data_IF_605932441300
#
_entry.id   IF_605932441300
#
_cell.length_a   1.000
_cell.length_b   1.000
_cell.length_c   1.000
_cell.angle_alpha   90.00
_cell.angle_beta   90.00
_cell.angle_gamma   90.00
#
_symmetry.space_group_name_H-M   'P 1'
#
loop_
_entity.id
_entity.type
_entity.pdbx_description
1 polymer ?
#
# COMPACT_ATOMS: atom_id res chain seq x y z
N UNK A 1 32.20 61.96 -6.82
CA UNK A 1 32.92 61.13 -6.18
C UNK A 1 33.58 59.56 -6.78
N UNK A 2 34.70 59.29 -6.04
CA UNK A 2 35.31 58.16 -7.07
C UNK A 2 35.09 57.19 -7.12
N UNK A 3 35.72 56.75 -8.16
CA UNK A 3 35.29 54.85 -8.57
C UNK A 3 36.81 54.31 -7.55
N UNK A 4 36.18 53.23 -7.36
CA UNK A 4 37.40 52.03 -6.79
C UNK A 4 37.21 51.08 -7.42
N UNK A 5 38.15 50.12 -8.31
CA UNK A 5 37.92 48.75 -8.54
C UNK A 5 38.48 47.88 -7.80
N UNK A 6 38.68 46.44 -7.62
CA UNK A 6 39.75 45.54 -7.34
C UNK A 6 39.77 45.25 -5.81
N UNK A 7 40.06 43.89 -5.32
CA UNK A 7 40.83 42.31 -6.14
C UNK A 7 40.08 40.71 -6.11
N UNK A 8 39.46 40.26 -6.72
CA UNK A 8 39.83 38.60 -6.14
C UNK A 8 40.93 37.81 -5.94
N UNK A 9 40.46 36.99 -4.73
CA UNK A 9 41.84 35.75 -4.32
C UNK A 9 41.33 34.92 -4.37
N UNK A 10 41.59 33.38 -4.81
CA UNK A 10 41.23 32.12 -4.66
C UNK A 10 42.25 31.64 -4.12
N UNK A 11 42.30 30.72 -2.90
CA UNK A 11 42.94 30.25 -2.85
C UNK A 11 43.17 28.79 -3.10
N UNK A 12 42.93 27.97 -3.61
CA UNK A 12 44.00 26.53 -4.09
C UNK A 12 44.74 26.52 -3.14
N UNK A 13 45.04 24.80 -2.41
CA UNK A 13 45.80 24.77 -1.78
C UNK A 13 46.02 23.04 -2.63
N UNK A 14 46.68 22.91 -3.50
CA UNK A 14 46.92 21.47 -4.29
C UNK A 14 48.22 20.93 -3.34
N UNK A 15 48.28 19.81 -2.47
CA UNK A 15 49.36 18.67 -2.24
C UNK A 15 49.29 17.12 -2.71
N UNK A 16 50.18 17.33 -3.91
CA UNK A 16 49.84 15.71 -4.45
C UNK A 16 51.37 15.08 -3.81
N UNK A 17 51.55 14.00 -3.21
CA UNK A 17 52.86 13.49 -3.47
C UNK A 17 52.51 11.90 -3.14
N UNK A 18 53.11 11.34 -4.59
CA UNK A 18 53.78 9.93 -4.65
C UNK A 18 52.85 8.48 -4.51
N UNK A 19 52.95 7.92 -5.68
CA UNK A 19 52.49 6.86 -5.67
C UNK A 19 54.42 6.24 -5.99
N UNK A 20 54.41 5.13 -5.14
CA UNK A 20 55.19 3.96 -5.86
C UNK A 20 54.87 2.17 -5.55
N UNK A 21 55.02 1.52 -6.45
CA UNK A 21 54.21 0.42 -6.63
C UNK A 21 55.46 -0.85 -6.48
N UNK A 22 54.23 -2.47 -6.98
CA UNK A 22 54.68 -3.76 -6.93
C UNK A 22 54.91 -4.36 -5.69
N UNK A 23 54.09 -5.49 -5.70
CA UNK A 23 54.83 -6.86 -5.87
C UNK A 23 53.23 -8.25 -5.74
N UNK A 24 53.93 -9.01 -6.57
CA UNK A 24 52.71 -10.19 -7.24
C UNK A 24 53.73 -11.32 -6.94
N UNK A 25 52.94 -12.59 -6.85
CA UNK A 25 52.76 -13.98 -6.95
C UNK A 25 53.33 -14.70 -5.67
N UNK A 26 52.96 -16.04 -5.28
CA UNK A 26 52.31 -16.78 -6.15
C UNK A 26 51.44 -18.25 -5.08
N UNK A 27 50.84 -18.48 -5.89
CA UNK A 27 50.04 -19.97 -5.30
C UNK A 27 50.34 -21.12 -4.41
N UNK A 28 49.61 -21.60 -3.66
CA UNK A 28 50.06 -23.09 -3.37
C UNK A 28 48.40 -23.79 -3.41
N UNK A 29 48.61 -24.30 -4.22
CA UNK A 29 47.67 -26.00 -3.94
C UNK A 29 48.17 -26.91 -3.67
N UNK A 30 47.60 -27.25 -2.22
CA UNK A 30 47.92 -28.86 -1.83
C UNK A 30 46.38 -29.68 -1.46
N UNK A 31 46.41 -30.77 -3.08
CA UNK A 31 45.71 -31.88 -2.92
C UNK A 31 46.58 -33.03 -1.87
N UNK A 32 45.24 -33.26 -1.01
CA UNK A 32 45.70 -34.85 -0.56
C UNK A 32 44.36 -35.57 -0.64
N UNK A 33 44.29 -36.68 -1.74
CA UNK A 33 43.96 -37.56 -1.05
C UNK A 33 44.39 -38.45 -0.09
N UNK A 34 43.67 -39.36 0.48
CA UNK A 34 43.71 -41.46 0.64
C UNK A 34 43.02 -41.42 1.75
N UNK A 35 42.19 -42.54 1.09
CA UNK A 35 41.79 -43.49 1.56
C UNK A 35 40.30 -43.07 2.86
N UNK A 36 38.82 -44.14 2.61
CA UNK A 36 38.14 -45.41 2.33
C UNK A 36 38.71 -45.84 3.90
N UNK A 37 37.64 -45.46 4.98
CA UNK A 37 36.86 -46.74 5.75
C UNK A 37 35.48 -46.58 6.29
N UNK A 38 34.73 -47.63 6.31
CA UNK A 38 33.34 -47.73 6.36
C UNK A 38 33.04 -47.91 7.54
N UNK A 39 31.75 -47.27 7.38
CA UNK A 39 30.44 -47.28 8.19
C UNK A 39 30.28 -47.15 9.32
N UNK A 40 29.16 -46.48 10.06
CA UNK A 40 27.73 -47.02 9.27
C UNK A 40 26.42 -46.06 9.22
N UNK A 41 25.81 -46.49 8.00
CA UNK A 41 24.23 -45.57 7.74
C UNK A 41 23.53 -45.00 9.32
N UNK A 42 23.67 -44.03 9.44
CA UNK A 42 22.79 -43.47 10.23
C UNK A 42 20.96 -43.18 9.25
N UNK A 43 20.16 -44.14 9.60
CA UNK A 43 19.04 -43.47 9.07
C UNK A 43 18.58 -42.32 9.70
N UNK A 44 19.32 -40.98 9.35
CA UNK A 44 17.74 -39.71 9.26
C UNK A 44 16.52 -40.08 8.71
N UNK A 45 15.67 -40.31 9.80
CA UNK A 45 14.02 -40.06 9.68
C UNK A 45 13.92 -38.60 9.21
N UNK A 46 13.89 -38.15 7.60
CA UNK A 46 13.12 -37.18 7.17
C UNK A 46 11.51 -37.08 7.52
N UNK A 47 11.64 -36.38 9.11
CA UNK A 47 10.21 -35.87 9.05
C UNK A 47 9.87 -34.62 7.80
N UNK A 48 9.27 -35.67 7.13
CA UNK A 48 8.30 -35.13 6.24
C UNK A 48 7.78 -33.97 7.33
N UNK A 49 7.94 -32.66 6.93
CA UNK A 49 7.45 -31.17 7.54
C UNK A 49 5.88 -31.75 6.08
N UNK A 50 5.25 -32.79 6.83
CA UNK A 50 3.89 -32.28 5.67
C UNK A 50 3.44 -30.75 6.18
N UNK A 51 3.64 -30.35 5.09
CA UNK A 51 3.21 -28.75 4.72
C UNK A 51 1.60 -28.98 4.81
N UNK A 52 1.11 -28.23 6.05
CA UNK A 52 -0.16 -27.86 6.59
C UNK A 52 0.04 -27.07 5.18
N UNK A 53 -1.08 -27.65 4.02
CA UNK A 53 -1.61 -26.61 2.84
C UNK A 53 -2.70 -25.46 4.12
N UNK A 54 -1.64 -24.41 4.33
CA UNK A 54 -2.38 -23.44 5.38
C UNK A 54 -3.79 -23.46 4.11
N UNK A 55 -5.01 -23.58 5.19
CA UNK A 55 -6.42 -23.62 4.45
C UNK A 55 -6.61 -22.08 4.97
N UNK A 56 -6.31 -21.25 3.15
CA UNK A 56 -6.56 -20.21 3.04
C UNK A 56 -7.83 -19.73 3.41
N UNK A 57 -8.68 -19.48 3.98
CA UNK A 57 -10.28 -19.75 3.87
C UNK A 57 -11.05 -18.93 2.91
N UNK A 58 -11.73 -19.46 2.34
CA UNK A 58 -12.51 -18.59 1.38
C UNK A 58 -13.49 -17.99 1.71
N UNK A 59 -13.17 -16.95 1.58
CA UNK A 59 -14.07 -15.53 2.65
C UNK A 59 -15.14 -15.24 1.12
N UNK A 60 -16.34 -15.10 1.75
CA UNK A 60 -17.66 -14.53 1.02
C UNK A 60 -18.02 -13.31 1.77
N UNK A 61 -18.83 -12.74 0.99
CA UNK A 61 -19.99 -11.47 1.63
C UNK A 61 -21.16 -11.99 1.85
N UNK A 62 -21.69 -11.04 2.70
CA UNK A 62 -22.91 -11.40 3.01
C UNK A 62 -23.49 -9.72 3.34
N UNK A 63 -24.86 -9.60 2.46
CA UNK A 63 -25.53 -8.43 2.59
C UNK A 63 -26.02 -8.39 3.63
N UNK A 64 -26.41 -7.33 4.21
CA UNK A 64 -27.15 -7.08 5.44
C UNK A 64 -27.73 -5.63 5.36
N UNK A 65 -29.41 -5.81 5.19
CA UNK A 65 -30.13 -4.45 5.22
C UNK A 65 -30.55 -4.46 3.42
N UNK A 66 -31.22 -3.31 3.06
CA UNK A 66 -31.43 -3.00 1.73
C UNK A 66 -30.12 -2.05 1.04
N UNK A 67 -30.23 -2.09 0.10
CA UNK A 67 -29.03 -1.72 -0.57
C UNK A 67 -29.61 -0.17 -0.62
N UNK A 68 -28.59 0.99 -0.75
CA UNK A 68 -28.89 2.64 -0.91
C UNK A 68 -30.18 3.00 1.00
N UNK A 69 -29.72 1.91 2.05
CA UNK A 69 -30.32 2.91 3.33
C UNK A 69 -28.95 3.01 4.03
N UNK A 70 -29.90 3.37 4.80
CA UNK A 70 -28.49 3.71 6.44
C UNK A 70 -27.94 3.13 6.70
N UNK A 71 -28.54 1.33 6.92
CA UNK A 71 -28.52 0.17 7.95
C UNK A 71 -27.77 -0.36 7.01
N UNK A 72 -27.82 -0.47 5.45
CA UNK A 72 -26.92 -1.58 4.91
C UNK A 72 -25.84 -1.84 5.13
N UNK A 73 -25.40 -3.36 5.26
CA UNK A 73 -23.99 -3.05 5.24
C UNK A 73 -23.20 -4.86 4.60
N UNK A 74 -22.42 -4.75 4.23
CA UNK A 74 -21.62 -5.97 3.94
C UNK A 74 -20.31 -6.37 4.69
N UNK A 75 -21.11 -7.52 5.20
CA UNK A 75 -20.09 -8.58 6.35
C UNK A 75 -19.30 -9.40 5.22
N UNK A 76 -18.08 -9.94 5.75
CA UNK A 76 -17.26 -10.64 5.31
C UNK A 76 -17.52 -12.27 6.18
N UNK A 77 -17.55 -13.35 5.69
CA UNK A 77 -17.58 -14.99 6.77
C UNK A 77 -16.86 -15.93 5.72
N UNK A 78 -15.98 -16.82 6.60
CA UNK A 78 -15.51 -17.81 6.13
C UNK A 78 -16.76 -18.85 5.88
N UNK A 79 -16.15 -20.19 4.80
CA UNK A 79 -17.05 -21.35 4.73
C UNK A 79 -17.75 -21.44 5.97
N UNK A 80 -17.33 -21.41 6.82
CA UNK A 80 -17.75 -21.77 8.52
C UNK A 80 -18.98 -21.12 9.01
N UNK A 81 -19.39 -19.96 8.41
CA UNK A 81 -20.32 -19.00 9.07
C UNK A 81 -19.89 -17.79 9.66
N UNK A 82 -18.35 -18.11 10.02
CA UNK A 82 -17.77 -17.37 11.14
C UNK A 82 -17.32 -15.76 10.71
N UNK A 83 -18.00 -15.35 11.33
CA UNK A 83 -17.94 -13.75 10.34
C UNK A 83 -16.48 -13.51 10.82
N UNK A 84 -16.21 -12.23 9.44
CA UNK A 84 -13.98 -11.76 9.96
C UNK A 84 -14.30 -10.71 9.47
N UNK A 85 -13.39 -9.80 10.22
CA UNK A 85 -13.20 -8.49 9.89
C UNK A 85 -12.17 -8.42 8.39
N UNK A 86 -12.80 -7.49 7.09
CA UNK A 86 -11.92 -6.95 6.43
C UNK A 86 -10.81 -6.14 6.64
N UNK A 87 -10.71 -5.39 7.58
CA UNK A 87 -9.76 -4.75 8.25
C UNK A 87 -8.57 -5.49 9.10
N UNK A 88 -9.34 -6.63 9.68
CA UNK A 88 -8.06 -6.96 10.61
C UNK A 88 -8.19 -8.73 10.38
N UNK A 89 -8.92 -9.55 9.71
CA UNK A 89 -8.31 -10.86 9.49
C UNK A 89 -8.30 -11.07 8.28
N UNK A 90 -8.31 -10.33 7.21
CA UNK A 90 -7.93 -10.46 5.75
C UNK A 90 -6.27 -10.16 5.71
N UNK A 91 -5.71 -11.37 5.44
CA UNK A 91 -4.06 -11.35 5.38
C UNK A 91 -3.45 -10.02 4.80
N UNK A 92 -2.96 -8.94 4.90
CA UNK A 92 -2.67 -7.89 4.08
C UNK A 92 -1.76 -8.71 3.07
N UNK A 93 -0.43 -10.07 3.06
CA UNK A 93 0.17 -10.49 2.50
C UNK A 93 -0.28 -11.56 1.89
N UNK A 94 -0.06 -11.90 0.40
CA UNK A 94 -0.20 -12.92 -0.63
C UNK A 94 0.97 -13.96 -0.58
N UNK A 95 2.01 -13.28 -0.32
CA UNK A 95 3.53 -13.76 -1.06
C UNK A 95 4.22 -12.90 -1.91
N UNK A 96 5.30 -12.80 -2.30
CA UNK A 96 5.95 -12.55 -3.20
C UNK A 96 5.74 -11.48 -3.89
N UNK A 97 5.18 -9.62 -3.12
CA UNK A 97 4.83 -8.44 -3.25
C UNK A 97 3.87 -8.36 -3.54
N UNK A 98 2.89 -9.44 -3.35
CA UNK A 98 1.33 -9.45 -4.03
C UNK A 98 0.78 -9.50 -2.62
N UNK A 99 -0.19 -8.38 -2.60
CA UNK A 99 -1.01 -7.99 -1.60
C UNK A 99 -2.64 -8.43 -2.00
N UNK A 100 -3.36 -8.98 -0.36
CA UNK A 100 -4.96 -8.52 -0.95
C UNK A 100 -5.34 -7.19 -0.75
N UNK A 101 -6.23 -6.89 -1.85
CA UNK A 101 -6.84 -5.51 -1.63
C UNK A 101 -8.33 -5.86 -1.79
N UNK A 102 -8.64 -5.07 -1.35
CA UNK A 102 -10.56 -5.18 -0.47
C UNK A 102 -10.84 -3.88 -1.62
N UNK A 103 -12.03 -4.53 -2.23
CA UNK A 103 -12.77 -3.43 -3.41
C UNK A 103 -14.22 -2.80 -2.53
N UNK A 104 -14.17 -1.72 -2.44
CA UNK A 104 -15.22 -0.93 -1.42
C UNK A 104 -16.04 -0.37 -2.24
N UNK A 105 -15.74 0.62 -3.35
CA UNK A 105 -16.05 1.54 -4.47
C UNK A 105 -16.00 0.76 -5.81
N UNK A 106 -16.73 -0.27 -6.59
CA UNK A 106 -16.35 -0.85 -7.42
C UNK A 106 -16.42 0.27 -8.71
N UNK A 107 -15.26 0.28 -9.98
CA UNK A 107 -15.37 1.03 -10.96
C UNK A 107 -16.67 1.74 -11.53
N UNK A 108 -16.21 2.72 -12.29
CA UNK A 108 -17.97 3.54 -12.86
C UNK A 108 -18.87 3.26 -11.51
N UNK A 109 -18.56 4.17 -9.95
CA UNK A 109 -19.85 3.90 -9.25
C UNK A 109 -19.36 5.25 -8.59
N UNK A 110 -20.63 5.75 -8.07
CA UNK A 110 -20.38 6.72 -7.04
C UNK A 110 -20.81 6.55 -5.70
N UNK A 111 -21.34 5.75 -5.15
CA UNK A 111 -21.51 5.58 -3.54
C UNK A 111 -20.34 5.47 -2.84
N UNK A 112 -19.88 6.33 -1.89
CA UNK A 112 -19.18 6.53 -1.28
C UNK A 112 -18.85 5.11 -0.12
N UNK A 113 -19.02 4.07 -0.29
CA UNK A 113 -18.89 2.76 0.32
C UNK A 113 -17.16 2.78 1.19
N UNK A 114 -17.18 2.43 2.31
CA UNK A 114 -16.01 2.45 3.26
C UNK A 114 -16.19 0.97 4.27
N UNK A 115 -15.24 0.94 4.74
CA UNK A 115 -15.00 -0.28 6.29
C UNK A 115 -15.44 0.70 7.18
N UNK A 116 -16.25 0.15 7.94
CA UNK A 116 -16.70 0.87 9.11
C UNK A 116 -15.99 0.67 10.08
N UNK A 117 -14.72 1.41 10.70
CA UNK A 117 -13.66 0.94 11.02
C UNK A 117 -14.36 1.13 12.92
N UNK A 118 -15.23 1.70 12.84
CA UNK A 118 -15.62 1.95 14.26
C UNK A 118 -16.78 0.98 14.45
N UNK A 119 -17.24 0.07 13.39
CA UNK A 119 -18.05 -1.04 13.86
C UNK A 119 -17.80 -2.57 13.91
N UNK A 120 -18.23 -3.55 14.67
CA UNK A 120 -17.81 -4.79 15.13
C UNK A 120 -17.30 -5.29 13.85
N UNK A 121 -16.65 -6.31 13.80
CA UNK A 121 -16.40 -7.21 12.45
C UNK A 121 -16.49 -6.27 11.14
N UNK A 122 -15.88 -4.95 11.22
CA UNK A 122 -15.70 -3.71 10.17
C UNK A 122 -16.51 -3.93 9.11
N UNK A 123 -17.85 -4.09 8.83
CA UNK A 123 -18.39 -4.23 7.59
C UNK A 123 -18.19 -3.21 6.66
N UNK A 124 -18.48 -3.19 5.29
CA UNK A 124 -18.47 -2.51 3.77
C UNK A 124 -19.37 -1.84 4.58
N UNK A 125 -19.72 0.16 4.71
CA UNK A 125 -20.96 1.03 4.98
C UNK A 125 -21.02 1.61 3.80
N UNK A 126 -22.54 2.48 3.43
CA UNK A 126 -21.88 3.83 2.68
C UNK A 126 -21.95 4.64 3.66
N UNK A 127 -20.81 5.61 3.37
CA UNK A 127 -20.64 7.00 4.38
C UNK A 127 -22.18 8.03 4.33
N UNK A 128 -22.40 8.12 5.47
CA UNK A 128 -23.48 9.77 5.19
C UNK A 128 -22.66 11.15 5.82
N UNK A 129 -23.23 11.70 5.03
CA UNK A 129 -22.73 13.78 5.34
C UNK A 129 -24.40 14.07 5.56
N UNK A 130 -24.58 14.57 6.50
CA UNK A 130 -25.81 15.32 7.16
C UNK A 130 -26.82 14.16 7.30
N UNK A 131 -26.91 13.01 7.72
CA UNK A 131 -27.71 12.01 8.09
C UNK A 131 -28.18 11.24 6.71
N UNK A 132 -27.62 11.83 5.76
CA UNK A 132 -27.37 11.30 3.96
C UNK A 132 -27.01 10.45 3.72
N UNK A 133 -27.09 9.04 3.03
CA UNK A 133 -26.36 8.64 2.33
C UNK A 133 -25.31 9.64 1.33
N UNK A 134 -23.76 9.42 1.27
CA UNK A 134 -23.21 10.15 0.78
C UNK A 134 -22.32 9.01 -0.89
N UNK A 135 -22.71 10.39 -1.83
CA UNK A 135 -21.82 10.15 -2.77
C UNK A 135 -21.39 11.06 -3.27
N UNK A 136 -20.33 10.54 -4.12
CA UNK A 136 -19.19 11.56 -4.75
C UNK A 136 -20.07 11.94 -5.79
N UNK A 137 -19.43 13.33 -6.24
CA UNK A 137 -20.32 14.36 -7.50
C UNK A 137 -20.19 13.93 -8.55
N UNK A 138 -18.62 13.17 -8.63
CA UNK A 138 -18.30 11.96 -10.20
C UNK A 138 -18.50 10.22 -9.63
N UNK A 139 -18.49 9.70 -10.98
CA UNK A 139 -17.92 8.12 -10.31
C UNK A 139 -16.41 8.34 -10.43
N UNK A 140 -15.88 7.34 -9.61
CA UNK A 140 -14.58 7.04 -9.17
C UNK A 140 -14.17 5.60 -10.44
N UNK A 141 -13.71 6.09 -11.40
CA UNK A 141 -13.29 5.53 -12.97
C UNK A 141 -12.40 3.97 -12.34
N UNK A 142 -12.24 3.42 -11.63
CA UNK A 142 -11.10 2.76 -10.47
C UNK A 142 -11.84 1.69 -9.50
N UNK A 143 -11.62 0.52 -9.46
CA UNK A 143 -11.65 -0.19 -8.54
C UNK A 143 -10.82 0.47 -6.85
N UNK A 144 -12.02 0.82 -5.93
CA UNK A 144 -11.24 1.59 -4.81
C UNK A 144 -11.44 1.16 -3.71
N UNK A 145 -10.82 0.91 -2.77
CA UNK A 145 -11.20 0.70 -1.48
C UNK A 145 -9.72 0.23 -1.05
N UNK A 146 -8.90 -0.42 0.12
CA UNK A 146 -8.09 -0.55 0.71
C UNK A 146 -7.46 -1.99 0.96
N UNK A 147 -6.13 -1.72 1.65
CA UNK A 147 -5.43 -2.97 2.21
C UNK A 147 -5.82 -3.47 3.19
N UNK A 148 -5.76 -4.42 3.90
CA UNK A 148 -6.21 -5.12 4.77
C UNK A 148 -4.80 -4.70 5.57
N UNK A 149 -5.05 -5.03 7.10
CA UNK A 149 -4.15 -4.84 7.96
C UNK A 149 -3.01 -3.80 7.62
N UNK A 150 -3.71 -2.55 7.59
CA UNK A 150 -2.51 -1.01 7.58
C UNK A 150 -3.64 -0.26 8.00
N UNK A 151 -2.85 0.55 8.54
CA UNK A 151 -3.76 1.69 9.42
C UNK A 151 -2.55 3.10 9.08
N UNK A 152 -3.33 4.49 8.68
CA UNK A 152 -2.97 5.87 8.74
C UNK A 152 -2.77 6.55 9.86
N UNK A 153 -1.77 6.07 11.06
CA UNK A 153 -1.90 6.67 12.66
C UNK A 153 -1.87 7.95 12.28
N UNK A 154 -2.83 8.68 13.53
CA UNK A 154 -3.15 10.05 12.88
C UNK A 154 -1.84 10.71 14.01
N UNK A 155 -1.16 10.17 14.83
CA UNK A 155 0.42 10.43 15.65
C UNK A 155 1.20 10.49 15.46
N UNK A 156 1.36 10.13 14.04
CA UNK A 156 2.79 9.85 13.57
C UNK A 156 2.89 10.80 12.13
N UNK A 157 3.72 12.30 12.36
CA UNK A 157 3.86 12.91 11.25
C UNK A 157 4.69 12.25 10.25
N UNK A 158 4.71 12.29 9.39
CA UNK A 158 5.34 11.90 7.88
C UNK A 158 7.01 13.55 7.76
N UNK A 159 7.33 13.45 7.86
CA UNK A 159 8.87 13.97 7.84
C UNK A 159 8.87 14.28 5.93
N UNK A 160 8.45 13.61 5.38
CA UNK A 160 8.74 14.11 3.67
C UNK A 160 7.52 14.34 2.91
N UNK A 161 6.15 14.63 3.64
CA UNK A 161 5.14 15.36 3.36
C UNK A 161 4.81 16.46 4.56
N UNK A 162 5.58 17.39 4.41
CA UNK A 162 5.20 18.36 5.21
C UNK A 162 4.32 18.19 6.83
N UNK A 163 5.00 17.26 7.15
CA UNK A 163 4.41 17.02 8.75
C UNK A 163 3.32 16.21 8.94
N UNK A 164 2.69 16.09 7.67
CA UNK A 164 0.99 15.72 7.82
C UNK A 164 1.25 14.49 8.50
N UNK A 165 -0.44 13.84 9.03
CA UNK A 165 -0.69 13.30 10.36
C UNK A 165 -1.49 12.33 9.48
N UNK A 166 -1.41 10.75 9.39
CA UNK A 166 -2.27 9.93 8.98
C UNK A 166 -4.07 10.32 9.43
N UNK A 167 -4.76 9.74 8.41
CA UNK A 167 -6.36 10.17 8.48
C UNK A 167 -6.86 9.46 9.28
N UNK A 168 -6.11 8.25 9.44
CA UNK A 168 -6.32 7.39 11.12
C UNK A 168 -7.55 6.05 10.03
N UNK A 169 -7.23 6.21 8.55
CA UNK A 169 -7.99 4.67 8.27
C UNK A 169 -6.65 4.05 8.07
N UNK A 170 -7.43 2.25 6.84
CA UNK A 170 -6.42 1.61 6.49
C UNK A 170 -6.18 2.51 4.88
N UNK A 171 -5.28 1.86 4.57
CA UNK A 171 -4.59 2.53 3.34
C UNK A 171 -5.14 2.27 2.08
N UNK A 172 -5.70 3.45 1.29
CA UNK A 172 -6.34 3.36 0.13
C UNK A 172 -5.26 2.87 -1.12
N UNK A 173 -6.11 2.45 -1.87
CA UNK A 173 -6.16 1.40 -3.50
C UNK A 173 -6.93 2.18 -4.42
N UNK A 174 -6.54 2.64 -5.52
CA UNK A 174 -7.01 2.45 -6.53
C UNK A 174 -6.22 1.64 -7.70
N UNK A 175 -6.58 1.02 -7.99
CA UNK A 175 -6.73 -0.23 -8.91
C UNK A 175 -7.14 0.01 -10.18
N UNK A 176 -6.35 -0.17 -11.08
CA UNK A 176 -6.12 0.45 -12.54
C UNK A 176 -6.41 -0.50 -13.75
N UNK A 177 -6.80 -1.68 -13.03
CA UNK A 177 -7.12 -2.77 -14.31
C UNK A 177 -8.69 -2.53 -15.15
N UNK A 178 -8.91 -3.59 -16.22
CA UNK A 178 -10.09 -2.96 -17.03
C UNK A 178 -11.45 -3.43 -16.15
N UNK A 179 -11.37 -4.64 -15.25
CA UNK A 179 -12.66 -5.67 -14.72
C UNK A 179 -13.08 -4.56 -13.53
N UNK A 180 -14.66 -4.42 -13.58
CA UNK A 180 -15.26 -3.95 -12.88
C UNK A 180 -15.32 -5.04 -11.64
N UNK A 181 -14.93 -4.94 -10.60
CA UNK A 181 -14.55 -5.50 -9.10
C UNK A 181 -16.59 -4.94 -8.42
N UNK A 182 -16.44 -5.74 -7.64
CA UNK A 182 -17.70 -5.92 -6.34
C UNK A 182 -17.76 -5.81 -5.28
N UNK A 183 -18.49 -4.83 -4.48
CA UNK A 183 -18.59 -4.29 -2.97
C UNK A 183 -17.94 -5.81 -2.25
N UNK A 184 -16.92 -5.62 -1.63
CA UNK A 184 -15.97 -6.76 -0.46
C UNK A 184 -15.16 -7.76 -1.60
N UNK A 185 -15.02 -7.54 -2.46
CA UNK A 185 -14.38 -8.74 -3.42
C UNK A 185 -12.63 -8.07 -3.01
N UNK A 186 -12.77 -9.62 -3.02
CA UNK A 186 -11.01 -9.55 -2.45
C UNK A 186 -9.68 -9.91 -4.48
N UNK A 187 -9.11 -9.11 -4.34
CA UNK A 187 -7.95 -9.21 -5.50
C UNK A 187 -7.04 -9.47 -5.11
N UNK A 188 -6.21 -9.68 -5.76
CA UNK A 188 -4.67 -10.12 -5.48
C UNK A 188 -3.88 -8.99 -6.48
N UNK A 189 -3.47 -7.70 -5.71
CA UNK A 189 -2.93 -6.93 -6.66
C UNK A 189 -1.34 -6.47 -6.41
N UNK A 190 -0.57 -6.35 -7.31
CA UNK A 190 0.92 -5.49 -7.32
C UNK A 190 0.87 -3.68 -7.06
N UNK A 191 1.47 -3.56 -6.01
CA UNK A 191 1.46 -2.12 -6.16
C UNK A 191 2.57 -1.35 -7.40
N UNK A 192 2.17 -0.72 -7.73
CA UNK A 192 3.00 0.33 -9.13
C UNK A 192 3.45 1.65 -8.24
N UNK A 193 3.00 2.40 -7.70
CA UNK A 193 3.05 3.42 -7.35
C UNK A 193 2.30 4.04 -5.99
N UNK A 194 2.87 5.85 -5.28
CA UNK A 194 1.77 6.12 -4.47
C UNK A 194 2.09 7.48 -4.62
N UNK A 195 0.67 7.86 -4.23
CA UNK A 195 0.45 9.22 -4.65
C UNK A 195 0.14 9.73 -2.48
N UNK A 196 0.53 10.90 -2.35
CA UNK A 196 0.55 11.36 -1.40
C UNK A 196 -0.37 12.88 -1.28
N UNK A 197 -1.74 12.15 -0.69
CA UNK A 197 -2.95 13.31 -1.07
C UNK A 197 -2.90 14.10 0.34
N UNK A 198 -3.38 15.47 0.43
CA UNK A 198 -3.52 15.54 1.43
C UNK A 198 -4.94 16.38 1.38
N UNK A 199 -5.60 15.34 2.11
CA UNK A 199 -7.01 15.67 2.63
C UNK A 199 -7.60 16.57 3.61
N UNK A 200 -8.16 17.95 3.79
CA UNK A 200 -8.19 18.60 4.62
C UNK A 200 -7.14 18.58 5.84
N UNK A 201 -5.76 18.61 5.71
CA UNK A 201 -4.70 18.58 6.25
C UNK A 201 -4.73 17.13 6.68
N UNK A 202 -5.16 16.25 6.68
CA UNK A 202 -4.48 14.62 6.84
C UNK A 202 -3.75 13.96 5.78
N UNK A 203 -2.56 13.42 6.19
CA UNK A 203 -2.14 12.76 4.80
C UNK A 203 -3.04 11.21 4.63
N UNK A 204 -3.48 11.56 3.16
CA UNK A 204 -4.39 9.89 2.70
C UNK A 204 -3.51 9.69 1.62
N UNK A 205 -2.85 8.26 1.76
CA UNK A 205 -2.07 7.68 1.00
C UNK A 205 -3.34 7.05 -0.16
N UNK A 206 -2.48 7.44 -1.59
CA UNK A 206 -3.19 6.63 -2.56
C UNK A 206 -2.60 5.48 -2.89
N UNK A 207 -2.76 4.19 -3.18
CA UNK A 207 -1.71 3.24 -3.36
C UNK A 207 -2.36 3.09 -5.09
N UNK A 208 -1.13 3.01 -5.99
CA UNK A 208 -1.72 2.75 -7.16
C UNK A 208 -1.10 1.46 -7.74
N UNK A 209 -2.15 0.54 -7.91
CA UNK A 209 -2.04 -0.88 -8.11
C UNK A 209 -2.85 -1.70 -9.08
N UNK A 210 -2.58 -2.94 -9.20
CA UNK A 210 -3.41 -3.56 -10.75
C UNK A 210 -3.26 -5.25 -9.99
N UNK A 211 -4.35 -5.57 -10.85
CA UNK A 211 -4.37 -7.31 -10.31
C UNK A 211 -3.91 -8.09 -10.91
N UNK A 212 -3.29 -9.18 -10.09
CA UNK A 212 -2.46 -9.70 -10.99
C UNK A 212 -3.64 -10.79 -12.21
N UNK A 213 -5.13 -10.65 -12.26
CA UNK A 213 -5.74 -11.21 -13.05
C UNK A 213 -6.06 -10.59 -14.30
N UNK A 214 -5.17 -9.17 -14.18
CA UNK A 214 -5.33 -7.91 -15.51
C UNK A 214 -4.37 -8.30 -16.28
N UNK A 215 -5.22 -8.65 -17.56
CA UNK A 215 -4.29 -8.92 -19.02
C UNK A 215 -2.60 -8.18 -19.17
N UNK A 216 -2.96 -7.16 -18.67
CA UNK A 216 -1.76 -6.32 -18.83
C UNK A 216 -1.09 -6.30 -17.28
N UNK A 217 -1.20 -6.71 -16.51
CA UNK A 217 -0.52 -6.97 -14.75
C UNK A 217 1.44 -7.07 -15.03
N UNK A 218 1.19 -7.98 -16.27
CA UNK A 218 2.39 -8.67 -16.95
C UNK A 218 3.81 -7.54 -17.32
N UNK A 219 2.78 -6.43 -18.28
CA UNK A 219 3.64 -5.37 -18.60
C UNK A 219 4.14 -4.40 -17.80
N UNK A 220 3.29 -4.73 -16.53
CA UNK A 220 4.09 -3.29 -15.66
C UNK A 220 3.84 -3.49 -14.35
N UNK A 221 5.23 -3.07 -13.84
CA UNK A 221 5.68 -3.47 -13.19
C UNK A 221 6.30 -2.31 -11.75
N UNK A 222 6.17 -1.14 -12.45
CA UNK A 222 6.51 0.46 -11.57
C UNK A 222 5.95 1.63 -12.14
N UNK A 223 5.56 2.49 -11.66
CA UNK A 223 5.02 4.01 -11.98
C UNK A 223 5.51 4.35 -13.86
N UNK A 224 6.46 3.87 -13.94
CA UNK A 224 7.00 4.57 -15.32
C UNK A 224 6.18 3.97 -16.23
N UNK A 225 6.29 2.48 -16.02
CA UNK A 225 5.07 1.52 -16.81
C UNK A 225 3.83 1.51 -17.05
N UNK A 226 2.87 2.35 -15.94
CA UNK A 226 1.66 3.01 -15.91
C UNK A 226 1.61 3.39 -16.68
N UNK A 227 2.46 4.76 -16.74
CA UNK A 227 1.69 5.69 -17.90
C UNK A 227 2.53 5.27 -19.73
N UNK A 228 3.39 4.02 -19.67
CA UNK A 228 3.01 3.83 -20.90
C UNK A 228 2.63 2.53 -21.30
N UNK A 229 1.73 2.32 -20.82
CA UNK A 229 0.51 1.08 -20.85
C UNK A 229 -1.11 1.41 -20.40
N UNK A 230 -0.98 2.41 -19.95
CA UNK A 230 -1.84 3.13 -19.66
C UNK A 230 -2.05 4.75 -19.06
N UNK A 231 -1.41 5.19 -20.10
CA UNK A 231 -1.25 6.65 -20.45
C UNK A 231 -2.67 7.82 -19.93
N UNK A 232 -1.77 8.68 -19.31
CA UNK A 232 -2.45 9.72 -18.26
C UNK A 232 -3.26 9.37 -17.38
N UNK A 233 -3.45 7.87 -16.91
CA UNK A 233 -3.89 7.41 -15.33
C UNK A 233 -3.64 7.95 -14.67
N UNK A 234 -2.40 7.64 -14.20
CA UNK A 234 -1.88 8.50 -12.96
C UNK A 234 -2.07 10.45 -12.59
N UNK A 235 -2.04 11.04 -13.88
CA UNK A 235 -2.65 12.73 -14.01
C UNK A 235 -4.01 12.47 -13.85
N UNK A 236 -4.85 11.37 -13.93
CA UNK A 236 -6.36 11.30 -13.79
C UNK A 236 -6.90 11.00 -12.16
N UNK A 237 -5.69 9.93 -11.92
CA UNK A 237 -6.20 9.57 -10.66
C UNK A 237 -5.96 11.11 -9.70
N UNK A 238 -4.60 11.44 -9.62
CA UNK A 238 -4.68 12.90 -9.07
C UNK A 238 -5.75 14.22 -9.01
N UNK A 239 -5.93 13.90 -10.78
CA UNK A 239 -6.79 15.17 -10.93
C UNK A 239 -7.93 14.97 -10.26
N UNK A 240 -8.60 13.87 -10.27
CA UNK A 240 -10.06 13.14 -9.57
C UNK A 240 -10.03 13.63 -8.13
N UNK A 241 -9.37 13.29 -7.27
CA UNK A 241 -8.98 13.16 -5.78
C UNK A 241 -8.44 14.72 -5.42
N UNK A 242 -7.77 15.45 -6.52
CA UNK A 242 -7.45 16.99 -6.58
C UNK A 242 -9.10 17.73 -6.39
N UNK A 243 -9.71 17.83 -6.77
CA UNK A 243 -11.29 18.20 -7.29
C UNK A 243 -12.44 17.57 -6.91
N UNK A 244 -12.87 16.49 -6.68
CA UNK A 244 -13.64 15.46 -6.10
C UNK A 244 -14.40 16.23 -4.70
N UNK A 245 -13.95 17.35 -3.99
CA UNK A 245 -14.81 18.24 -3.19
C UNK A 245 -14.71 19.45 -3.84
N UNK A 246 -14.72 20.05 -4.57
CA UNK A 246 -15.11 21.00 -4.91
C UNK A 246 -16.58 21.18 -5.06
N UNK A 247 -17.09 20.17 -5.85
CA UNK A 247 -18.57 20.79 -5.68
C UNK A 247 -19.52 20.98 -4.40
N UNK A 248 -18.58 20.48 -3.64
CA UNK A 248 -18.60 20.26 -2.15
C UNK A 248 -18.76 21.72 -1.04
N UNK A 249 -18.36 22.84 -2.10
CA UNK A 249 -17.71 23.98 -1.77
C UNK A 249 -16.43 24.21 -1.14
N UNK A 250 -15.56 23.13 -0.56
CA UNK A 250 -14.52 22.78 -0.33
C UNK A 250 -13.02 23.39 -1.73
N UNK A 251 -11.84 23.16 -1.00
CA UNK A 251 -10.93 23.74 -1.87
C UNK A 251 -10.42 23.15 -2.71
N UNK A 252 -9.56 22.00 -3.23
CA UNK A 252 -8.86 21.26 -4.28
C UNK A 252 -8.09 21.02 -3.13
N UNK A 253 -7.87 19.52 -3.27
CA UNK A 253 -6.72 18.90 -2.35
C UNK A 253 -5.31 19.03 -2.54
N UNK A 254 -4.55 18.92 -1.89
CA UNK A 254 -2.94 18.80 -2.21
C UNK A 254 -2.53 17.87 -2.54
N UNK A 255 -1.30 17.54 -3.30
CA UNK A 255 -0.19 16.58 -3.21
C UNK A 255 0.96 16.82 -2.37
N UNK A 256 1.63 16.04 -1.62
CA UNK A 256 2.93 15.85 -1.37
C UNK A 256 3.91 15.17 -2.29
N UNK A 257 5.18 14.99 -1.78
CA UNK A 257 6.10 14.43 -2.98
C UNK A 257 6.03 15.35 -4.19
N UNK A 258 5.71 16.48 -4.70
CA UNK A 258 5.72 17.52 -5.93
C UNK A 258 5.26 17.05 -6.74
N UNK A 259 3.82 16.54 -6.26
CA UNK A 259 1.98 16.34 -7.26
C UNK A 259 2.78 15.61 -8.14
N UNK A 260 3.20 14.66 -7.88
CA UNK A 260 3.83 13.13 -8.89
C UNK A 260 3.23 11.79 -7.56
N UNK A 261 3.41 11.05 -8.57
CA UNK A 261 3.33 9.19 -7.95
C UNK A 261 4.62 9.20 -7.61
N UNK A 262 5.13 8.70 -6.48
CA UNK A 262 6.20 8.05 -5.78
C UNK A 262 6.55 6.72 -6.76
N UNK A 263 7.49 6.19 -6.92
CA UNK A 263 8.02 4.74 -7.71
C UNK A 263 7.35 3.55 -6.46
N UNK A 264 7.39 2.17 -6.90
CA UNK A 264 7.08 1.24 -6.53
C UNK A 264 7.41 0.87 -4.82
N UNK A 265 8.95 1.21 -4.53
CA UNK A 265 9.32 0.89 -4.01
C UNK A 265 9.13 1.94 -2.61
N UNK A 266 8.48 3.37 -3.30
CA UNK A 266 8.01 3.76 -2.21
C UNK A 266 6.61 3.56 -1.37
N UNK A 267 5.96 3.15 -2.60
CA UNK A 267 4.56 2.52 -2.18
C UNK A 267 4.91 1.68 -1.41
N UNK A 268 5.49 0.19 -1.40
CA UNK A 268 6.09 -0.66 -0.44
C UNK A 268 6.68 -0.50 0.87
N UNK A 269 7.15 1.14 0.53
CA UNK A 269 7.83 1.44 2.40
C UNK A 269 6.47 2.53 2.62
N UNK A 270 5.21 2.79 2.48
CA UNK A 270 4.18 3.32 3.03
C UNK A 270 3.25 1.92 3.46
N UNK A 271 3.59 1.00 2.04
CA UNK A 271 2.56 -0.33 2.78
C UNK A 271 3.05 -1.09 4.35
N UNK A 272 4.39 -1.02 4.13
CA UNK A 272 5.30 -1.37 5.48
C UNK A 272 5.31 -0.69 6.70
N UNK A 273 5.03 0.60 6.43
CA UNK A 273 4.96 1.68 7.63
C UNK A 273 4.33 1.55 8.22
N UNK A 274 2.73 1.46 7.84
CA UNK A 274 1.02 1.38 8.07
C UNK A 274 0.63 0.00 8.46
N UNK A 275 1.07 -1.03 7.94
CA UNK A 275 1.39 -2.18 8.43
C UNK A 275 1.83 -2.76 10.12
N UNK A 276 3.37 -1.91 10.24
CA UNK A 276 3.29 -1.85 11.35
C UNK A 276 2.87 -0.77 12.44
N UNK A 277 2.05 0.12 11.84
CA UNK A 277 1.30 0.98 12.52
C UNK A 277 -0.22 0.05 12.87
N UNK A 278 -0.84 -0.49 11.78
CA UNK A 278 -1.90 -1.68 12.55
C UNK A 278 -1.51 -2.36 13.43
N UNK A 279 -0.22 -3.15 13.20
CA UNK A 279 0.52 -3.94 14.53
C UNK A 279 0.33 -3.72 15.70
N UNK A 280 1.10 -2.45 15.72
CA UNK A 280 0.99 -1.44 17.27
C UNK A 280 -0.43 -1.28 17.82
N UNK A 281 -1.56 -1.07 17.06
CA UNK A 281 -3.00 -0.45 17.30
C UNK A 281 -3.57 -1.73 17.63
N UNK A 282 -3.63 -3.04 16.75
CA UNK A 282 -4.22 -4.20 17.33
C UNK A 282 -3.43 -5.35 19.02
N UNK A 283 -2.13 -4.80 18.81
CA UNK A 283 -1.61 -5.27 19.68
C UNK A 283 -1.62 -4.31 21.22
N UNK A 284 -2.52 -3.31 20.83
CA UNK A 284 -2.99 -2.13 21.62
C UNK A 284 -1.66 -1.59 22.95
N UNK A 285 -0.59 -1.07 21.59
CA UNK A 285 0.44 -0.47 22.27
C UNK A 285 0.46 0.60 22.02
N UNK A 286 -0.34 1.35 21.01
CA UNK A 286 -1.06 2.41 21.01
C UNK A 286 -2.73 2.90 21.30
N UNK A 287 -3.24 3.49 21.89
CA UNK A 287 -4.78 3.97 22.14
C UNK A 287 -5.74 3.70 21.18
N UNK A 288 -6.56 2.77 21.12
CA UNK A 288 -7.72 2.72 19.88
C UNK A 288 -8.47 3.83 19.72
N UNK A 289 -8.49 4.54 20.45
CA UNK A 289 -9.87 5.60 20.65
C UNK A 289 -11.35 4.82 19.94
N UNK A 290 -11.76 5.34 18.97
CA UNK A 290 -13.12 4.62 18.69
C UNK A 290 -13.13 3.67 17.99
N UNK A 291 -11.97 3.02 17.48
CA UNK A 291 -11.67 1.76 16.72
C UNK A 291 -12.18 0.60 17.06
N UNK A 292 -13.20 0.49 16.17
CA UNK A 292 -13.43 -1.32 16.52
C UNK A 292 -11.96 -2.21 16.35
N UNK A 293 -11.41 -3.05 17.03
CA UNK A 293 -10.67 -4.23 16.88
C UNK A 293 -10.70 -5.67 16.91
N UNK A 294 -12.41 -5.86 16.56
CA UNK A 294 -12.63 -6.97 16.61
C UNK A 294 -13.40 -7.60 15.24
#
# INVERSE_FOLDING_TARGET
MAATRVIVSANTTASSFLLKPHLLKPHQSLNLCFNLNKNPIFTSKNRLFSCKSLFKPEIITKEDGLPETLDYRVFFLEKSGRKVSPWHDIPLHVGDGVFNFIVEIPKESSAKMEVATDEPFTPIKQDTKKGKLRYYPYNINWNYGLLPQTWEDPTLANSEVEGAFGDNDPVDVVEIGETRGKIGEILKVKPLGALAMIDEGELDWKIVAISLDDPKASLVNDVDDVEKHFPGTLTAIRDWFRDYKIPDGKPANKFGLGNKAANKDYALKVITETNESWAKLVKRSVPAGELSLS
#
